data_IF_646009500237
#
_entry.id   IF_646009500237
#
_cell.length_a   1.000
_cell.length_b   1.000
_cell.length_c   1.000
_cell.angle_alpha   90.00
_cell.angle_beta   90.00
_cell.angle_gamma   90.00
#
_symmetry.space_group_name_H-M   'P 1'
#
loop_
_entity.id
_entity.type
_entity.pdbx_description
1 polymer ?
#
# COMPACT_ATOMS: atom_id res chain seq x y z
N UNK A 1 24.91 -13.30 14.67
CA UNK A 1 24.58 -14.99 15.61
C UNK A 1 24.00 -16.00 14.95
N UNK A 2 22.95 -15.87 14.14
CA UNK A 2 22.17 -17.56 13.37
C UNK A 2 22.88 -17.89 12.72
N UNK A 3 23.56 -17.12 11.95
CA UNK A 3 24.65 -18.37 10.65
C UNK A 3 25.90 -18.40 11.41
N UNK A 4 26.48 -17.57 12.01
CA UNK A 4 27.87 -18.04 12.63
C UNK A 4 27.46 -19.27 13.68
N UNK A 5 26.68 -19.57 14.14
CA UNK A 5 26.22 -20.25 15.06
C UNK A 5 25.40 -21.90 14.05
N UNK A 6 24.92 -21.54 13.40
CA UNK A 6 24.27 -22.71 12.80
C UNK A 6 25.39 -23.79 11.88
N UNK A 7 26.34 -22.71 11.28
CA UNK A 7 27.71 -23.15 10.07
C UNK A 7 26.96 -24.15 9.18
N UNK A 8 25.78 -23.49 8.42
CA UNK A 8 25.48 -24.06 7.54
C UNK A 8 25.08 -22.89 6.30
N UNK A 9 25.12 -23.58 5.25
CA UNK A 9 25.47 -22.92 3.85
C UNK A 9 24.49 -21.80 4.15
N UNK A 10 24.63 -20.62 4.19
CA UNK A 10 23.09 -19.65 4.39
C UNK A 10 23.29 -18.61 3.03
N UNK A 11 22.59 -17.73 2.21
CA UNK A 11 22.66 -16.73 1.57
C UNK A 11 21.45 -15.68 2.10
N UNK A 12 22.07 -14.42 1.97
CA UNK A 12 20.84 -13.45 2.31
C UNK A 12 20.86 -12.32 0.90
N UNK A 13 19.44 -11.99 0.89
CA UNK A 13 18.84 -11.41 -0.32
C UNK A 13 19.95 -10.24 0.04
N UNK A 14 20.67 -9.68 -1.57
CA UNK A 14 21.23 -7.91 -0.98
C UNK A 14 20.06 -7.19 -1.24
N UNK A 15 20.77 -6.31 -0.08
CA UNK A 15 19.74 -5.05 0.76
C UNK A 15 19.76 -4.12 -0.10
N UNK A 16 20.77 -3.87 -0.95
CA UNK A 16 20.90 -2.87 -2.04
C UNK A 16 21.27 -0.96 -0.86
N UNK A 17 21.69 -1.63 0.23
CA UNK A 17 21.63 -0.58 1.39
C UNK A 17 22.39 0.73 0.69
N UNK A 18 23.76 0.69 0.02
CA UNK A 18 24.26 1.81 -0.60
C UNK A 18 23.56 2.47 -1.67
N UNK A 19 22.71 1.85 -2.70
CA UNK A 19 22.11 2.50 -3.55
C UNK A 19 20.64 3.05 -2.95
N UNK A 20 20.19 2.88 -2.23
CA UNK A 20 19.22 3.14 -1.34
C UNK A 20 19.70 4.52 -1.16
N UNK A 21 20.94 4.35 -0.32
CA UNK A 21 21.25 5.73 0.76
C UNK A 21 21.71 6.59 -0.37
N UNK A 22 22.16 6.25 -1.50
CA UNK A 22 22.66 7.93 -2.67
C UNK A 22 21.03 8.07 -3.19
N UNK A 23 20.59 7.33 -3.16
CA UNK A 23 19.30 8.13 -3.72
C UNK A 23 18.86 8.54 -2.92
N UNK A 24 18.73 8.15 -1.48
CA UNK A 24 17.98 9.20 -0.45
C UNK A 24 19.04 10.56 0.13
N UNK A 25 20.35 10.24 0.01
CA UNK A 25 20.71 11.60 0.30
C UNK A 25 21.55 12.54 -1.07
N UNK A 26 21.61 11.97 -2.19
CA UNK A 26 22.35 12.61 -3.09
C UNK A 26 21.20 12.49 -4.45
N UNK A 27 20.18 11.57 -4.49
CA UNK A 27 19.33 11.55 -5.69
C UNK A 27 19.78 11.11 -6.52
N UNK A 28 20.91 10.46 -6.39
CA UNK A 28 21.31 9.39 -7.42
C UNK A 28 21.01 7.91 -8.01
N UNK A 29 19.97 7.88 -8.73
CA UNK A 29 19.30 6.46 -8.76
C UNK A 29 20.06 5.55 -9.48
N UNK A 30 20.62 4.57 -8.47
CA UNK A 30 21.52 3.33 -9.22
C UNK A 30 20.75 2.44 -8.74
N UNK A 31 20.21 2.12 -8.65
CA UNK A 31 18.82 1.23 -8.06
C UNK A 31 18.45 0.19 -9.54
N UNK A 32 18.25 -1.01 -9.38
CA UNK A 32 17.92 -2.01 -10.39
C UNK A 32 16.28 -2.07 -10.21
N UNK A 33 15.84 -2.02 -11.75
CA UNK A 33 14.60 -2.11 -12.25
C UNK A 33 13.57 -3.41 -11.74
N UNK A 34 14.27 -4.09 -10.49
CA UNK A 34 13.89 -5.09 -10.29
C UNK A 34 13.05 -5.43 -8.53
N UNK A 35 11.96 -6.13 -8.78
CA UNK A 35 11.01 -6.28 -7.77
C UNK A 35 11.61 -6.80 -6.39
N UNK A 36 11.33 -6.60 -4.91
CA UNK A 36 12.38 -6.75 -3.99
C UNK A 36 11.82 -8.46 -3.71
N UNK A 37 10.74 -9.06 -4.29
CA UNK A 37 9.88 -10.51 -4.46
C UNK A 37 11.28 -11.29 -5.09
N UNK A 38 11.60 -10.91 -6.06
CA UNK A 38 12.63 -11.34 -7.51
C UNK A 38 13.75 -11.50 -6.53
N UNK A 39 14.28 -10.61 -5.61
CA UNK A 39 15.67 -10.11 -4.63
C UNK A 39 15.64 -11.02 -4.33
N UNK A 40 14.03 -11.69 -3.16
CA UNK A 40 14.40 -12.73 -2.68
C UNK A 40 14.26 -13.76 -3.28
N UNK A 41 14.22 -14.62 -4.22
CA UNK A 41 13.98 -15.74 -5.17
C UNK A 41 15.41 -15.63 -5.30
N UNK A 42 15.97 -14.49 -5.98
CA UNK A 42 17.32 -15.01 -6.46
C UNK A 42 18.16 -15.15 -4.95
N UNK A 43 17.88 -15.07 -3.49
CA UNK A 43 18.53 -15.15 -2.51
C UNK A 43 18.64 -16.75 -2.32
N UNK A 44 17.46 -17.30 -2.70
CA UNK A 44 17.01 -19.32 -2.80
C UNK A 44 17.36 -19.80 -3.69
N UNK A 45 17.72 -19.18 -4.78
CA UNK A 45 18.11 -19.83 -6.22
C UNK A 45 18.94 -21.03 -6.28
N UNK A 46 20.06 -20.81 -5.39
CA UNK A 46 20.91 -22.47 -5.38
C UNK A 46 19.79 -23.41 -4.79
N UNK A 47 18.55 -23.13 -4.13
CA UNK A 47 17.84 -24.00 -3.47
C UNK A 47 16.86 -24.51 -4.50
N UNK A 48 17.13 -24.41 -5.93
CA UNK A 48 16.04 -24.82 -7.08
C UNK A 48 14.94 -24.12 -7.41
N UNK A 49 14.60 -23.19 -5.88
CA UNK A 49 13.56 -22.67 -5.99
C UNK A 49 13.27 -21.49 -6.76
N UNK A 50 11.68 -21.43 -7.76
CA UNK A 50 11.72 -20.66 -8.92
C UNK A 50 10.66 -19.60 -8.34
N UNK A 51 10.49 -18.51 -8.95
CA UNK A 51 9.33 -17.59 -9.31
C UNK A 51 8.27 -18.35 -10.31
N UNK A 52 6.89 -18.94 -10.16
CA UNK A 52 5.96 -19.09 -10.67
C UNK A 52 5.06 -17.93 -11.55
N UNK A 53 5.28 -16.52 -10.99
CA UNK A 53 4.77 -16.02 -11.89
C UNK A 53 3.33 -15.33 -11.25
N UNK A 54 2.80 -15.82 -10.67
CA UNK A 54 1.52 -16.09 -10.58
C UNK A 54 1.35 -15.19 -9.30
N UNK A 55 2.06 -14.05 -8.81
CA UNK A 55 2.14 -13.16 -7.69
C UNK A 55 2.04 -13.35 -6.76
N UNK A 56 1.54 -12.85 -5.69
CA UNK A 56 1.32 -12.98 -3.92
C UNK A 56 0.14 -14.12 -3.77
N UNK A 57 0.35 -14.33 -3.04
CA UNK A 57 -0.86 -15.26 -2.47
C UNK A 57 -1.61 -14.58 -0.74
N UNK A 58 -2.28 -14.84 -0.81
CA UNK A 58 -2.96 -14.44 0.92
C UNK A 58 -4.25 -15.03 1.17
N UNK A 59 -3.87 -15.91 2.74
CA UNK A 59 -5.25 -17.03 3.05
C UNK A 59 -5.85 -16.42 3.61
N UNK A 60 -6.98 -16.65 4.34
CA UNK A 60 -8.05 -16.05 5.03
C UNK A 60 -8.62 -16.81 5.67
N UNK A 61 -8.49 -17.07 6.71
CA UNK A 61 -8.90 -18.26 7.22
C UNK A 61 -10.93 -18.16 7.96
N UNK A 62 -10.95 -19.37 7.48
CA UNK A 62 -12.76 -19.75 7.15
C UNK A 62 -13.53 -18.44 8.63
N UNK A 63 -13.19 -18.36 9.56
CA UNK A 63 -13.41 -17.75 10.81
C UNK A 63 -13.17 -16.55 10.98
N UNK A 64 -12.25 -15.96 9.72
CA UNK A 64 -12.38 -14.30 9.62
C UNK A 64 -12.79 -14.30 8.36
N UNK A 65 -13.60 -14.55 7.74
CA UNK A 65 -14.14 -13.96 6.26
C UNK A 65 -15.56 -12.89 6.96
N UNK A 66 -15.49 -11.92 6.31
CA UNK A 66 -16.40 -11.65 6.85
C UNK A 66 -17.55 -11.16 5.65
N UNK A 67 -18.87 -11.56 5.98
CA UNK A 67 -20.08 -11.52 4.92
C UNK A 67 -20.11 -10.32 5.01
N UNK A 68 -20.12 -9.99 3.26
CA UNK A 68 -20.65 -8.30 2.59
C UNK A 68 -22.25 -8.40 3.24
N UNK A 69 -23.27 -9.10 3.82
CA UNK A 69 -24.66 -8.55 4.43
C UNK A 69 -24.00 -8.06 5.95
N UNK A 70 -23.19 -8.17 6.17
CA UNK A 70 -22.49 -7.38 7.70
C UNK A 70 -22.39 -6.00 7.67
N UNK A 71 -22.21 -5.07 6.05
CA UNK A 71 -22.07 -4.05 5.79
C UNK A 71 -23.35 -3.10 5.45
N UNK A 72 -23.43 -2.15 5.52
CA UNK A 72 -24.61 -1.24 5.33
C UNK A 72 -25.41 -1.43 4.35
N UNK A 73 -26.57 -1.42 3.92
CA UNK A 73 -27.05 -2.02 2.63
C UNK A 73 -26.83 -0.96 1.46
N UNK A 74 -26.62 -0.04 1.55
CA UNK A 74 -25.59 0.77 0.28
C UNK A 74 -24.43 -0.02 -0.29
N UNK A 75 -23.92 -0.48 0.35
CA UNK A 75 -22.10 -1.55 0.42
C UNK A 75 -22.23 -2.61 0.14
N UNK A 76 -23.18 -3.43 -0.03
CA UNK A 76 -23.86 -4.76 -0.32
C UNK A 76 -23.25 -4.79 -1.17
N UNK A 77 -23.96 -4.03 -2.43
CA UNK A 77 -23.91 -4.66 -4.20
C UNK A 77 -22.44 -3.77 -4.95
N UNK A 78 -21.74 -3.96 -3.89
CA UNK A 78 -20.34 -2.76 -4.65
C UNK A 78 -19.71 -2.33 -4.09
N UNK A 79 -18.56 -1.73 -3.68
CA UNK A 79 -18.02 -0.71 -2.61
C UNK A 79 -15.91 -0.78 -3.27
N UNK A 80 -15.65 0.37 -2.81
CA UNK A 80 -14.43 0.89 -3.28
C UNK A 80 -13.92 0.77 -1.47
N UNK A 81 -12.17 0.10 -1.71
CA UNK A 81 -11.77 -0.32 0.01
C UNK A 81 -10.56 1.28 0.02
N UNK A 82 -10.89 1.65 0.64
CA UNK A 82 -9.57 2.54 0.95
C UNK A 82 -8.74 2.59 2.23
N UNK A 83 -7.98 2.10 2.22
CA UNK A 83 -6.94 2.14 3.34
C UNK A 83 -6.30 3.66 3.42
N UNK A 84 -6.91 3.85 4.29
CA UNK A 84 -6.26 5.41 5.10
C UNK A 84 -5.01 5.10 5.61
N UNK A 85 -5.24 4.19 6.60
CA UNK A 85 -3.91 3.86 7.55
C UNK A 85 -2.58 3.64 7.28
N UNK A 86 -1.63 4.07 8.04
CA UNK A 86 -0.22 3.42 8.31
C UNK A 86 0.75 4.25 9.44
N UNK A 87 1.96 3.45 9.23
CA UNK A 87 2.77 3.40 10.00
C UNK A 87 3.44 5.39 10.29
N UNK A 88 3.90 5.49 9.25
CA UNK A 88 4.81 6.89 9.24
C UNK A 88 3.43 7.89 8.58
N UNK A 89 3.42 9.43 8.73
CA UNK A 89 2.74 9.99 8.67
C UNK A 89 3.12 10.13 7.38
N UNK A 90 4.38 10.38 6.86
CA UNK A 90 4.79 10.78 5.42
C UNK A 90 4.16 10.19 4.53
N UNK A 91 3.56 8.91 4.56
CA UNK A 91 3.07 7.62 3.58
C UNK A 91 1.54 8.20 3.41
N UNK A 92 0.92 8.77 4.46
CA UNK A 92 -0.38 8.31 4.18
C UNK A 92 -0.96 10.22 3.73
N UNK A 93 -1.79 9.79 2.62
CA UNK A 93 -2.26 10.33 2.20
C UNK A 93 -3.36 11.82 2.73
N UNK A 94 -2.80 13.07 2.97
CA UNK A 94 -3.71 14.05 3.13
C UNK A 94 -5.19 13.94 3.81
N UNK A 95 -6.05 14.20 5.27
CA UNK A 95 -7.65 13.76 5.64
C UNK A 95 -8.22 14.79 4.88
N UNK A 96 -7.92 15.89 4.44
CA UNK A 96 -8.59 16.67 3.90
C UNK A 96 -8.68 16.56 2.24
N UNK A 97 -7.33 15.42 1.88
CA UNK A 97 -7.22 15.27 0.00
C UNK A 97 -8.28 13.76 -0.21
N UNK A 98 -8.54 13.38 1.36
CA UNK A 98 -8.74 11.81 1.15
C UNK A 98 -10.49 12.22 1.46
N UNK A 99 -11.13 13.38 2.09
CA UNK A 99 -12.53 14.02 2.01
C UNK A 99 -13.01 14.21 0.44
N UNK A 100 -12.17 15.14 -0.32
CA UNK A 100 -12.26 15.50 -1.77
C UNK A 100 -12.28 14.47 -2.32
N UNK A 101 -11.45 13.67 -2.23
CA UNK A 101 -11.37 12.15 -3.62
C UNK A 101 -12.54 11.39 -3.06
N UNK A 102 -13.14 11.34 -1.98
CA UNK A 102 -14.32 10.36 -1.44
C UNK A 102 -15.81 11.66 -1.81
N UNK A 103 -15.68 13.04 -1.90
CA UNK A 103 -16.45 13.49 -2.03
C UNK A 103 -16.88 13.29 -3.77
N UNK A 104 -15.69 13.48 -4.90
CA UNK A 104 -16.02 13.58 -6.08
C UNK A 104 -16.32 11.77 -6.40
N UNK A 105 -16.34 11.08 -5.72
CA UNK A 105 -16.52 9.25 -5.92
C UNK A 105 -17.96 9.12 -5.68
N UNK A 106 -18.32 8.43 -6.28
CA UNK A 106 -19.78 8.26 -6.72
C UNK A 106 -20.03 6.98 -6.02
N UNK A 107 -19.54 5.51 -6.09
CA UNK A 107 -19.46 4.25 -5.68
C UNK A 107 -19.44 4.39 -3.81
N UNK A 108 -20.13 3.97 -2.93
CA UNK A 108 -19.86 3.40 -1.87
C UNK A 108 -18.15 3.15 -1.25
N UNK A 109 -17.64 3.45 -0.47
CA UNK A 109 -16.37 3.50 0.42
C UNK A 109 -16.35 2.86 1.68
N UNK A 110 -16.09 1.76 1.51
CA UNK A 110 -15.04 1.38 3.05
C UNK A 110 -13.59 1.45 3.80
N UNK A 111 -13.37 2.23 4.62
CA UNK A 111 -12.86 3.19 4.95
C UNK A 111 -12.04 1.69 5.75
N UNK A 112 -10.48 1.21 5.76
CA UNK A 112 -9.88 0.77 6.07
C UNK A 112 -8.67 1.21 6.89
N UNK A 113 -8.01 0.96 8.13
CA UNK A 113 -7.17 1.12 8.63
C UNK A 113 -7.20 0.47 10.57
N UNK A 114 -6.20 0.88 11.09
CA UNK A 114 -6.05 0.67 12.51
C UNK A 114 -6.86 1.18 13.45
N UNK A 115 -6.76 1.06 14.91
CA UNK A 115 -7.44 1.60 16.00
C UNK A 115 -6.71 3.01 16.01
N UNK A 116 -5.36 3.35 15.31
CA UNK A 116 -5.21 4.84 15.42
C UNK A 116 -5.69 5.55 14.63
N UNK A 117 -6.10 4.72 13.42
CA UNK A 117 -7.09 5.66 12.52
C UNK A 117 -9.02 6.16 12.49
N UNK A 118 -9.25 5.18 13.17
CA UNK A 118 -10.65 5.43 13.75
C UNK A 118 -11.02 6.71 14.35
N UNK A 119 -10.17 7.89 14.75
CA UNK A 119 -10.93 9.43 14.43
C UNK A 119 -10.77 9.66 13.71
N UNK A 120 -10.15 9.53 12.74
CA UNK A 120 -9.85 9.85 11.34
C UNK A 120 -10.84 9.29 10.58
N UNK A 121 -11.12 8.11 10.77
CA UNK A 121 -12.28 7.64 9.37
C UNK A 121 -13.82 8.28 9.95
N UNK A 122 -14.05 8.34 11.11
CA UNK A 122 -14.99 8.85 11.77
C UNK A 122 -14.90 10.34 11.23
N UNK A 123 -14.19 11.18 11.39
CA UNK A 123 -14.00 12.80 10.57
C UNK A 123 -14.40 12.41 9.40
N UNK A 124 -13.88 11.65 8.41
CA UNK A 124 -14.14 11.48 6.91
C UNK A 124 -15.45 11.32 6.32
N UNK A 125 -15.95 10.25 7.78
CA UNK A 125 -17.25 9.78 7.53
C UNK A 125 -18.49 11.18 7.55
N UNK A 126 -18.35 11.85 8.80
CA UNK A 126 -18.67 13.20 9.19
C UNK A 126 -18.77 13.97 8.17
N UNK A 127 -17.95 14.17 7.19
CA UNK A 127 -17.47 15.26 6.22
C UNK A 127 -18.27 14.75 5.07
N UNK A 128 -18.49 13.88 4.79
CA UNK A 128 -18.75 12.96 3.42
C UNK A 128 -19.90 12.14 3.46
N UNK A 129 -20.42 11.90 4.56
CA UNK A 129 -21.85 11.14 4.64
C UNK A 129 -22.13 9.77 4.68
N UNK A 130 -23.41 9.20 4.63
CA UNK A 130 -23.45 7.76 4.39
C UNK A 130 -22.96 6.92 3.74
N UNK A 131 -22.32 7.19 2.69
CA UNK A 131 -21.60 6.32 1.35
C UNK A 131 -20.55 6.15 2.04
N UNK A 132 -19.79 6.59 3.27
CA UNK A 132 -18.66 6.17 3.76
C UNK A 132 -18.66 5.54 5.02
N UNK A 133 -18.63 3.81 4.98
CA UNK A 133 -18.66 2.74 5.99
C UNK A 133 -17.15 3.22 7.02
N UNK A 134 -17.24 3.68 7.98
CA UNK A 134 -15.63 3.81 8.50
C UNK A 134 -15.57 1.85 9.18
N UNK A 135 -14.75 1.31 8.79
CA UNK A 135 -14.14 0.07 9.16
C UNK A 135 -12.43 0.13 9.75
N UNK A 136 -12.20 1.53 10.37
CA UNK A 136 -11.53 1.45 11.11
C UNK A 136 -11.20 0.80 12.42
N UNK A 137 -9.89 -0.07 12.73
CA UNK A 137 -9.66 -0.69 13.84
C UNK A 137 -11.04 -1.33 14.53
N UNK A 138 -11.90 -1.69 13.68
CA UNK A 138 -13.37 -2.93 13.50
C UNK A 138 -12.68 -4.30 13.32
N UNK A 139 -11.66 -4.36 12.78
CA UNK A 139 -11.85 -5.30 12.11
C UNK A 139 -9.90 -5.95 12.17
N UNK A 140 -9.98 -7.47 12.34
CA UNK A 140 -8.38 -8.17 12.55
C UNK A 140 -7.70 -7.83 10.92
N UNK A 141 -6.37 -7.64 10.78
CA UNK A 141 -5.91 -8.08 9.39
C UNK A 141 -6.38 -8.82 8.53
N UNK A 142 -6.87 -10.04 8.66
CA UNK A 142 -7.38 -11.06 8.20
C UNK A 142 -9.32 -10.82 7.72
N UNK A 143 -10.08 -10.29 8.30
CA UNK A 143 -11.21 -9.57 8.40
C UNK A 143 -10.53 -8.56 7.48
N UNK A 144 -10.04 -7.61 7.55
CA UNK A 144 -9.39 -6.47 6.41
C UNK A 144 -9.31 -6.71 5.19
N UNK A 145 -8.21 -7.83 5.26
CA UNK A 145 -8.02 -8.41 3.76
C UNK A 145 -9.34 -9.36 3.19
N UNK A 146 -10.50 -9.68 3.75
CA UNK A 146 -11.56 -10.06 3.63
C UNK A 146 -12.54 -8.97 2.82
N UNK A 147 -12.53 -7.91 3.29
CA UNK A 147 -13.43 -6.65 2.91
C UNK A 147 -12.36 -6.28 1.42
N UNK A 148 -11.11 -6.37 1.28
CA UNK A 148 -10.27 -6.07 0.30
C UNK A 148 -10.34 -7.07 -0.89
N UNK A 149 -10.94 -8.25 -0.27
CA UNK A 149 -10.90 -9.43 -1.22
C UNK A 149 -12.43 -8.85 -1.62
N UNK A 150 -13.12 -8.28 -1.20
CA UNK A 150 -14.23 -7.94 -1.98
C UNK A 150 -14.61 -6.92 -2.42
N UNK A 151 -13.85 -5.97 -2.22
CA UNK A 151 -13.96 -4.78 -2.69
C UNK A 151 -13.70 -4.65 -4.04
N UNK A 152 -14.22 -3.91 -5.10
CA UNK A 152 -13.78 -3.55 -6.71
C UNK A 152 -12.56 -3.14 -7.06
N UNK A 153 -12.29 -2.39 -6.16
CA UNK A 153 -10.83 -1.38 -6.36
C UNK A 153 -10.66 -0.95 -4.87
N UNK A 154 -8.98 -0.88 -4.83
CA UNK A 154 -8.53 -0.49 -3.78
C UNK A 154 -7.81 0.95 -3.84
N UNK A 155 -8.08 1.89 -3.03
CA UNK A 155 -7.30 3.19 -3.26
C UNK A 155 -6.43 2.87 -1.75
N UNK A 156 -5.41 3.27 -2.12
CA UNK A 156 -4.06 2.27 -0.39
C UNK A 156 -2.69 3.89 -0.74
N UNK A 157 -2.63 3.80 0.67
CA UNK A 157 -1.13 4.43 0.76
C UNK A 157 -0.17 3.45 0.55
N UNK A 158 0.67 3.67 0.26
CA UNK A 158 2.43 2.12 -0.22
C UNK A 158 2.39 1.40 1.55
N UNK A 159 1.49 1.12 1.84
CA UNK A 159 1.31 0.33 3.30
C UNK A 159 0.95 -1.54 3.01
N UNK A 160 0.83 -2.11 3.86
CA UNK A 160 0.53 -3.51 3.91
C UNK A 160 -0.53 -3.74 3.27
N UNK A 161 -1.45 -3.49 3.50
CA UNK A 161 -3.16 -3.56 2.55
C UNK A 161 -2.82 -3.74 0.78
N UNK A 162 -1.87 -2.91 0.41
CA UNK A 162 -1.62 -2.37 -0.72
C UNK A 162 -1.14 -4.27 -1.33
N UNK A 163 -0.21 -4.66 -0.59
CA UNK A 163 0.21 -6.16 -0.89
C UNK A 163 -0.31 -7.24 -0.75
N UNK A 164 -1.73 -7.13 0.46
CA UNK A 164 -2.64 -7.91 0.20
C UNK A 164 -3.32 -7.71 -0.63
N UNK A 165 -4.02 -6.13 -1.16
CA UNK A 165 -4.46 -6.05 -2.34
C UNK A 165 -3.97 -6.43 -3.76
N UNK A 166 -2.69 -6.89 -4.54
CA UNK A 166 -2.06 -6.98 -4.86
C UNK A 166 -2.25 -9.06 -4.77
N UNK A 167 -2.23 -9.76 -3.72
CA UNK A 167 -2.71 -10.75 -3.76
C UNK A 167 -3.78 -11.31 -4.28
N UNK A 168 -4.75 -10.50 -4.31
CA UNK A 168 -5.91 -10.56 -4.34
C UNK A 168 -6.17 -10.19 -5.78
N UNK A 169 -5.05 -9.98 -6.46
CA UNK A 169 -5.18 -9.41 -8.18
C UNK A 169 -6.01 -8.11 -8.47
N UNK A 170 -6.54 -7.42 -7.13
CA UNK A 170 -7.08 -5.96 -7.01
C UNK A 170 -7.01 -5.58 -8.35
N UNK A 171 -8.18 -4.36 -8.50
CA UNK A 171 -7.48 -2.86 -9.17
C UNK A 171 -6.83 -2.34 -7.84
N UNK A 172 -5.74 -1.24 -7.87
CA UNK A 172 -5.17 -0.90 -7.11
C UNK A 172 -4.64 0.80 -7.58
N UNK A 173 -4.94 1.44 -6.92
CA UNK A 173 -4.56 2.52 -6.77
C UNK A 173 -3.99 3.13 -5.65
N UNK A 174 -2.29 3.13 -5.94
CA UNK A 174 -1.35 3.15 -5.08
C UNK A 174 -0.79 4.41 -4.87
N UNK A 175 -0.89 5.49 -3.30
CA UNK A 175 -0.21 6.86 -3.19
C UNK A 175 0.71 6.81 -2.32
N UNK A 176 1.62 7.28 -2.85
CA UNK A 176 3.16 7.59 -2.60
C UNK A 176 3.49 8.67 -2.31
N UNK A 177 3.89 8.94 -1.14
CA UNK A 177 4.49 10.38 -1.01
C UNK A 177 6.09 10.41 -0.49
N UNK A 178 6.93 10.28 0.63
CA UNK A 178 8.00 10.59 0.96
C UNK A 178 9.14 9.28 0.48
N UNK A 179 8.85 8.39 -0.09
CA UNK A 179 9.12 6.85 -0.48
C UNK A 179 9.10 7.04 -2.10
N UNK A 180 9.27 6.36 -2.72
CA UNK A 180 9.44 5.47 -4.08
C UNK A 180 9.63 3.85 -4.14
N UNK A 181 8.48 3.97 -5.65
CA UNK A 181 8.33 2.63 -6.02
C UNK A 181 9.96 2.41 -6.09
N UNK A 182 10.92 2.47 -7.00
CA UNK A 182 12.23 2.30 -7.30
C UNK A 182 12.78 1.73 -5.80
N UNK A 183 12.57 1.32 -5.07
CA UNK A 183 12.62 0.93 -3.53
C UNK A 183 12.55 -0.53 -4.01
N UNK A 184 11.97 -1.17 -4.99
CA UNK A 184 11.14 -2.12 -5.77
C UNK A 184 10.24 -2.85 -4.44
N UNK A 185 9.25 -1.73 -3.96
CA UNK A 185 7.93 -2.14 -2.91
C UNK A 185 7.05 -1.69 -3.53
N UNK A 186 6.52 -1.90 -4.52
CA UNK A 186 5.50 -1.48 -5.34
C UNK A 186 4.70 -2.69 -5.63
N UNK A 187 3.21 -2.70 -5.81
CA UNK A 187 2.36 -4.26 -5.89
C UNK A 187 2.93 -5.07 -6.88
N UNK A 188 3.13 -6.27 -6.36
CA UNK A 188 3.58 -6.98 -6.76
C UNK A 188 2.45 -8.43 -7.44
N UNK A 189 2.52 -8.04 -8.73
CA UNK A 189 1.24 -8.37 -9.79
C UNK A 189 2.53 -9.34 -10.80
N UNK A 190 1.08 -10.29 -11.78
CA UNK A 190 1.30 -11.29 -12.13
C UNK A 190 2.00 -10.56 -13.79
N UNK A 191 2.57 -10.84 -14.51
CA UNK A 191 2.44 -10.19 -15.92
C UNK A 191 1.68 -9.74 -16.47
N UNK A 192 0.75 -10.55 -16.83
CA UNK A 192 -0.82 -10.49 -17.55
C UNK A 192 -1.71 -9.73 -16.85
N UNK A 193 -1.20 -9.42 -15.42
CA UNK A 193 -2.28 -8.05 -14.42
C UNK A 193 -1.46 -6.90 -14.03
N UNK A 194 -0.07 -6.98 -14.79
CA UNK A 194 0.35 -5.07 -14.09
C UNK A 194 -0.44 -4.01 -14.41
N UNK A 195 -1.18 -4.35 -15.50
CA UNK A 195 -1.98 -2.80 -15.96
C UNK A 195 -3.32 -2.44 -14.91
N UNK A 196 -3.26 -3.72 -13.38
CA UNK A 196 -4.04 -3.39 -12.42
C UNK A 196 -3.90 -2.34 -11.90
N UNK A 197 -2.50 -2.42 -11.33
CA UNK A 197 -2.02 -1.46 -10.42
C UNK A 197 -1.79 0.29 -11.29
N UNK A 198 -2.27 1.72 -10.33
CA UNK A 198 -1.81 2.20 -11.14
C UNK A 198 -1.18 3.30 -10.00
N UNK A 199 0.24 3.73 -10.11
CA UNK A 199 1.10 4.47 -8.84
C UNK A 199 0.71 5.93 -8.84
N UNK A 200 0.16 6.40 -7.79
CA UNK A 200 0.46 8.18 -7.77
C UNK A 200 1.19 8.62 -7.24
N UNK A 201 2.31 9.36 -7.43
CA UNK A 201 2.87 10.14 -7.29
C UNK A 201 3.58 11.34 -7.60
N UNK A 202 4.57 12.29 -6.75
CA UNK A 202 4.77 13.61 -7.56
C UNK A 202 5.95 12.94 -8.27
N UNK A 203 6.63 13.19 -9.41
CA UNK A 203 7.65 12.81 -10.07
C UNK A 203 8.16 13.88 -10.27
N UNK A 204 9.84 14.34 -10.06
CA UNK A 204 10.54 15.49 -10.45
C UNK A 204 10.60 16.19 -8.95
N UNK A 205 10.55 15.57 -7.67
CA UNK A 205 10.14 16.75 -6.61
C UNK A 205 11.47 16.70 -6.01
N UNK A 206 12.55 17.65 -6.16
CA UNK A 206 13.73 17.93 -5.73
C UNK A 206 14.12 17.11 -4.74
N UNK A 207 13.34 17.31 -3.24
CA UNK A 207 13.71 16.35 -1.68
C UNK A 207 13.11 15.13 -1.88
N UNK A 208 12.21 14.56 -3.03
CA UNK A 208 11.93 12.82 -2.93
C UNK A 208 12.69 11.89 -3.50
N UNK A 209 13.05 10.71 -2.95
CA UNK A 209 12.51 10.70 -1.50
C UNK A 209 13.46 10.97 -0.28
N UNK A 210 12.85 11.28 0.39
CA UNK A 210 13.16 11.76 1.84
C UNK A 210 14.02 10.71 2.67
N UNK A 211 13.10 9.61 2.66
CA UNK A 211 13.07 8.29 3.65
C UNK A 211 13.19 6.92 2.54
N UNK A 212 13.87 6.00 3.16
CA UNK A 212 13.11 4.66 2.76
C UNK A 212 12.27 4.36 3.29
N UNK A 213 12.01 4.43 4.40
CA UNK A 213 10.52 3.48 4.95
C UNK A 213 9.27 4.70 5.22
N UNK A 214 9.84 5.12 5.69
CA UNK A 214 8.44 6.95 6.06
C UNK A 214 9.23 7.88 7.47
N UNK A 215 8.19 8.62 7.92
CA UNK A 215 8.74 9.59 9.13
C UNK A 215 7.50 10.19 9.02
N UNK A 216 7.76 10.38 11.05
CA UNK A 216 6.52 11.09 11.78
C UNK A 216 5.74 12.14 10.89
N UNK A 217 7.31 13.08 10.66
CA UNK A 217 6.55 14.28 10.26
C UNK A 217 7.64 14.87 8.41
N UNK A 218 7.04 15.28 7.97
CA UNK A 218 7.58 16.03 6.41
C UNK A 218 9.07 16.66 6.90
N UNK A 219 10.33 16.09 6.56
CA UNK A 219 11.61 16.71 7.25
C UNK A 219 11.77 17.97 6.33
N UNK A 220 11.19 18.09 5.35
CA UNK A 220 10.89 19.71 4.52
C UNK A 220 9.92 20.85 4.95
N UNK A 221 8.74 20.40 6.00
CA UNK A 221 7.73 21.04 5.94
C UNK A 221 6.51 21.07 5.72
N UNK A 222 6.51 21.26 3.99
CA UNK A 222 5.71 21.58 3.50
C UNK A 222 5.03 20.52 2.65
N UNK A 223 5.34 19.27 2.99
CA UNK A 223 4.61 17.81 1.98
C UNK A 223 3.93 17.43 0.99
N UNK A 224 4.61 18.47 0.01
CA UNK A 224 4.34 18.78 -1.15
C UNK A 224 4.08 16.90 -2.17
N UNK A 225 5.08 16.22 -1.95
CA UNK A 225 5.06 15.17 -2.25
C UNK A 225 3.73 13.94 -2.23
N UNK A 226 2.82 14.62 -1.25
CA UNK A 226 1.68 14.00 -0.86
C UNK A 226 0.34 15.57 -1.44
N UNK A 227 0.71 16.45 -0.76
CA UNK A 227 -0.28 17.67 -0.88
C UNK A 227 -0.39 18.12 -2.75
N UNK A 228 0.90 17.93 -3.76
CA UNK A 228 0.35 18.08 -5.07
C UNK A 228 -0.02 17.25 -5.75
N UNK A 229 -0.60 16.22 -5.06
CA UNK A 229 -1.28 15.38 -5.91
C UNK A 229 -2.64 15.97 -6.35
N UNK A 230 -3.00 16.15 -7.42
CA UNK A 230 -4.89 16.31 -7.62
C UNK A 230 -5.65 15.06 -7.57
N UNK A 231 -5.94 15.34 -7.21
CA UNK A 231 -7.56 14.52 -7.04
C UNK A 231 -7.94 13.34 -8.06
N UNK A 232 -8.04 13.81 -9.34
CA UNK A 232 -8.34 13.58 -10.30
C UNK A 232 -7.05 12.20 -10.42
N UNK A 233 -6.45 12.38 -10.37
CA UNK A 233 -4.87 11.08 -10.71
C UNK A 233 -5.40 9.45 -10.11
N UNK A 234 -6.03 10.07 -8.74
CA UNK A 234 -6.89 8.70 -7.60
C UNK A 234 -8.31 8.49 -8.50
N UNK A 235 -9.32 9.22 -9.02
CA UNK A 235 -10.11 8.92 -9.20
C UNK A 235 -10.41 8.14 -10.65
N UNK A 236 -9.71 8.63 -11.69
CA UNK A 236 -9.09 8.11 -13.09
C UNK A 236 -9.45 6.15 -12.55
#
# INVERSE_FOLDING_TARGET
FVKLKLRKPSKTFNKLNIKKWLLVNFKINLLPEIHIVDRYFEAVKNLGVKNDGKGLDYFIPENEKINISELPAAHQNGFIGFAIGGKHNTKMFPVEKIISVCKKINTPIVLLGGYEDIKTGEYIKKSVGDKIYNACGKYSINQSASLVRQAEKIITNDTGLMHIAAAFKKQIISIWGNTVPAFGMYPYLPETEKNKSVIVEIKNLRCRPCSKLGYKKCPKGHFDCMQKITEDKIIA
#
